data_IF_902754149089
#
_entry.id   IF_902754149089
#
_cell.length_a   1.000
_cell.length_b   1.000
_cell.length_c   1.000
_cell.angle_alpha   90.00
_cell.angle_beta   90.00
_cell.angle_gamma   90.00
#
_symmetry.space_group_name_H-M   'P 1'
#
loop_
_entity.id
_entity.type
_entity.pdbx_description
1 polymer ?
#
# COMPACT_ATOMS: atom_id res chain seq x y z
N UNK A 1 17.70 -0.86 4.65
CA UNK A 1 16.14 -1.08 5.46
C UNK A 1 16.14 -2.41 4.55
N UNK A 2 16.01 -2.69 2.96
CA UNK A 2 15.58 -3.67 2.27
C UNK A 2 17.05 -4.36 2.73
N UNK A 3 18.12 -4.69 3.18
CA UNK A 3 19.00 -5.71 3.78
C UNK A 3 18.85 -6.17 5.41
N UNK A 4 18.00 -4.95 6.29
CA UNK A 4 17.78 -5.29 7.31
C UNK A 4 16.97 -6.38 7.55
N UNK A 5 15.06 -6.55 6.95
CA UNK A 5 14.75 -7.62 6.31
C UNK A 5 14.91 -8.59 6.15
N UNK A 6 16.01 -9.00 4.70
CA UNK A 6 16.43 -9.99 4.26
C UNK A 6 17.23 -10.71 5.47
N UNK A 7 18.22 -10.07 6.29
CA UNK A 7 18.51 -10.69 7.35
C UNK A 7 18.04 -11.33 8.37
N UNK A 8 17.12 -10.13 9.14
CA UNK A 8 16.04 -10.96 9.87
C UNK A 8 15.18 -12.06 9.64
N UNK A 9 14.67 -12.07 7.87
CA UNK A 9 14.09 -13.09 7.37
C UNK A 9 14.95 -14.53 7.90
N UNK A 10 16.34 -14.20 7.11
CA UNK A 10 17.35 -15.57 7.19
C UNK A 10 17.45 -15.92 8.43
N UNK A 11 18.01 -14.71 9.31
CA UNK A 11 18.70 -14.99 10.65
C UNK A 11 20.34 -14.76 10.10
N UNK A 12 20.67 -13.94 9.36
CA UNK A 12 22.04 -13.48 9.08
C UNK A 12 22.45 -12.27 9.90
N UNK A 13 23.22 -12.44 10.74
CA UNK A 13 24.13 -11.21 10.85
C UNK A 13 24.38 -10.17 10.03
N UNK A 14 24.24 -8.67 9.97
CA UNK A 14 24.70 -7.41 8.96
C UNK A 14 25.42 -6.88 9.19
N UNK A 15 26.54 -6.61 8.54
CA UNK A 15 27.69 -5.72 8.16
C UNK A 15 27.09 -4.15 7.64
N UNK A 16 27.46 -3.45 8.03
CA UNK A 16 27.12 -1.78 6.92
C UNK A 16 28.21 -1.26 6.71
N UNK A 17 28.54 -1.57 5.76
CA UNK A 17 29.71 -1.01 4.63
C UNK A 17 28.92 1.36 4.62
N UNK A 18 30.26 1.60 4.98
CA UNK A 18 30.05 3.09 4.99
C UNK A 18 29.31 3.56 6.41
N UNK A 19 28.85 4.80 6.16
CA UNK A 19 28.50 6.02 7.38
C UNK A 19 26.66 5.46 7.80
N UNK A 20 26.45 5.39 8.71
CA UNK A 20 25.39 5.10 9.36
C UNK A 20 24.69 5.98 10.06
N UNK A 21 23.40 6.87 10.02
CA UNK A 21 23.23 7.71 11.19
C UNK A 21 23.11 7.31 12.73
N UNK A 22 23.73 7.79 13.82
CA UNK A 22 23.74 7.04 15.34
C UNK A 22 22.20 6.89 15.84
N UNK A 23 21.39 7.80 15.47
CA UNK A 23 20.07 8.03 15.36
C UNK A 23 19.25 6.41 15.02
N UNK A 24 19.41 6.22 13.80
CA UNK A 24 18.86 4.93 13.17
C UNK A 24 19.86 3.88 14.10
N UNK A 25 20.87 4.00 13.80
CA UNK A 25 21.18 2.38 14.26
C UNK A 25 21.11 2.12 16.27
N UNK A 26 20.47 3.24 17.13
CA UNK A 26 20.63 3.24 18.39
C UNK A 26 19.09 2.52 18.34
N UNK A 27 18.46 2.95 17.38
CA UNK A 27 17.23 1.80 16.97
C UNK A 27 16.76 1.11 16.78
N UNK A 28 17.16 0.68 16.35
CA UNK A 28 17.26 -0.15 15.17
C UNK A 28 16.99 -1.58 15.88
N UNK A 29 17.51 -1.45 17.02
CA UNK A 29 17.39 -2.88 18.11
C UNK A 29 16.10 -3.13 18.59
N UNK A 30 15.64 -1.62 18.76
CA UNK A 30 14.06 -1.85 18.95
C UNK A 30 13.27 -1.83 18.45
N UNK A 31 13.44 -1.63 16.56
CA UNK A 31 12.60 -2.17 15.69
C UNK A 31 12.89 -3.84 15.21
N UNK A 32 13.77 -3.89 15.30
CA UNK A 32 14.03 -5.58 15.24
C UNK A 32 13.04 -6.43 16.41
N UNK A 33 13.01 -5.66 17.68
CA UNK A 33 12.60 -6.61 18.83
C UNK A 33 10.80 -6.53 18.76
N UNK A 34 10.01 -5.34 17.95
CA UNK A 34 9.04 -4.85 17.63
C UNK A 34 8.32 -5.85 15.96
N UNK A 35 9.33 -5.70 15.39
CA UNK A 35 8.93 -6.72 14.20
C UNK A 35 9.16 -8.13 14.85
N UNK A 36 9.87 -8.97 15.50
CA UNK A 36 10.37 -10.35 15.73
C UNK A 36 8.74 -10.38 16.98
N UNK A 37 8.36 -9.60 17.58
CA UNK A 37 7.41 -9.73 18.48
C UNK A 37 6.24 -9.97 17.38
N UNK A 38 5.70 -8.95 16.52
CA UNK A 38 4.89 -9.04 15.89
C UNK A 38 4.70 -10.23 14.78
N UNK A 39 6.20 -10.62 14.03
CA UNK A 39 6.02 -11.70 13.54
C UNK A 39 6.41 -13.02 13.47
N UNK A 40 6.85 -13.06 14.97
CA UNK A 40 7.70 -14.02 15.46
C UNK A 40 8.52 -15.71 14.61
N UNK A 41 7.16 -15.54 13.54
CA UNK A 41 7.53 -17.31 12.70
C UNK A 41 7.81 -16.63 11.43
N UNK A 42 8.27 -15.39 10.67
CA UNK A 42 8.64 -14.63 9.72
C UNK A 42 10.26 -14.07 9.98
N UNK A 43 10.37 -13.63 11.03
CA UNK A 43 11.75 -12.41 11.09
C UNK A 43 12.13 -12.70 12.52
N UNK A 44 13.68 -12.92 12.95
CA UNK A 44 13.97 -12.98 13.76
C UNK A 44 15.25 -11.51 14.18
N UNK A 45 15.46 -11.57 15.42
CA UNK A 45 16.61 -10.70 15.62
C UNK A 45 18.13 -10.84 15.20
N UNK A 46 18.68 -10.34 14.69
CA UNK A 46 19.96 -10.22 13.97
C UNK A 46 20.83 -9.48 14.29
N UNK A 47 22.19 -9.52 14.48
CA UNK A 47 23.11 -8.25 14.82
C UNK A 47 23.50 -7.78 14.27
N UNK A 48 23.89 -6.13 13.93
CA UNK A 48 24.25 -5.63 13.27
C UNK A 48 25.57 -5.18 13.62
N UNK A 49 26.37 -4.58 12.14
CA UNK A 49 27.59 -4.41 13.04
C UNK A 49 28.03 -2.97 11.91
N UNK A 50 28.17 -1.92 12.33
CA UNK A 50 28.42 -0.33 11.57
C UNK A 50 29.63 -0.49 11.77
N UNK A 51 30.56 0.12 10.40
CA UNK A 51 31.61 0.50 9.87
C UNK A 51 31.85 1.98 10.74
N UNK A 52 31.09 2.58 10.59
CA UNK A 52 31.14 4.59 11.11
C UNK A 52 29.79 4.82 11.24
N UNK A 53 29.74 5.51 12.40
CA UNK A 53 28.79 6.50 13.01
C UNK A 53 28.68 7.82 13.00
N UNK A 54 27.97 8.29 12.48
CA UNK A 54 28.13 9.71 11.81
C UNK A 54 26.64 10.58 11.67
N UNK A 55 26.21 11.66 12.11
CA UNK A 55 25.02 11.99 12.03
C UNK A 55 25.04 12.47 10.00
N UNK A 56 24.33 12.92 9.11
CA UNK A 56 24.68 13.37 7.64
C UNK A 56 24.67 15.01 8.48
N UNK A 57 25.70 15.52 7.26
CA UNK A 57 25.84 16.84 7.42
C UNK A 57 24.75 17.40 6.11
N UNK A 58 24.00 17.89 6.78
CA UNK A 58 22.36 18.41 5.68
C UNK A 58 21.67 18.76 6.53
N UNK A 59 21.17 19.87 6.29
CA UNK A 59 20.11 20.47 6.72
C UNK A 59 18.86 20.38 6.09
N UNK A 60 17.59 19.09 5.84
CA UNK A 60 16.79 19.34 4.83
C UNK A 60 15.53 19.96 5.06
N UNK A 61 14.49 20.89 4.47
CA UNK A 61 13.47 21.60 4.71
C UNK A 61 12.40 20.72 4.69
N UNK A 62 12.54 20.31 3.22
CA UNK A 62 11.08 19.39 2.82
C UNK A 62 10.35 18.07 3.67
N UNK A 63 8.95 18.12 3.24
CA UNK A 63 8.23 17.78 3.91
C UNK A 63 8.32 16.14 2.50
N UNK A 64 8.12 14.95 2.71
CA UNK A 64 7.98 14.24 2.04
C UNK A 64 6.67 12.93 2.01
N UNK A 65 6.15 12.56 1.17
CA UNK A 65 5.16 11.45 1.29
C UNK A 65 5.20 10.54 -0.23
N UNK A 66 4.35 9.26 -0.28
CA UNK A 66 4.38 8.60 -1.63
C UNK A 66 3.08 8.96 -2.15
N UNK A 67 3.03 9.28 -3.73
CA UNK A 67 2.32 9.80 -4.23
C UNK A 67 1.60 8.63 -5.58
N UNK A 68 1.18 7.49 -4.46
CA UNK A 68 0.27 6.28 -5.27
C UNK A 68 -0.38 6.38 -6.13
N UNK A 69 -1.23 7.38 -5.96
CA UNK A 69 -2.74 7.79 -6.34
C UNK A 69 -3.86 7.10 -5.13
N UNK A 70 -3.35 5.78 -4.45
CA UNK A 70 -4.53 5.12 -3.53
C UNK A 70 -4.92 5.93 -2.25
N UNK A 71 -6.29 5.64 -1.75
CA UNK A 71 -7.14 6.10 -0.70
C UNK A 71 -5.99 7.22 0.30
N UNK A 72 -4.89 5.79 0.74
CA UNK A 72 -3.91 6.21 2.25
C UNK A 72 -2.94 7.14 1.64
N UNK A 73 -2.35 7.75 0.91
CA UNK A 73 -1.40 8.41 0.03
C UNK A 73 -2.33 9.49 -0.20
N UNK A 74 -3.42 10.23 -0.86
CA UNK A 74 -3.94 10.83 -0.95
C UNK A 74 -4.75 11.45 0.49
N UNK A 75 -5.19 10.27 1.10
CA UNK A 75 -5.52 11.46 2.40
C UNK A 75 -4.43 11.36 3.14
N UNK A 76 -3.29 11.30 3.31
CA UNK A 76 -2.07 12.02 3.41
C UNK A 76 -2.02 12.89 3.39
N UNK A 77 -1.97 13.17 1.88
CA UNK A 77 -1.61 14.29 1.07
C UNK A 77 -2.52 15.57 1.56
N UNK A 78 -3.50 15.11 1.25
CA UNK A 78 -4.58 15.93 1.75
C UNK A 78 -4.88 16.79 3.25
N UNK A 79 -4.47 15.94 4.12
CA UNK A 79 -4.21 16.16 5.27
C UNK A 79 -3.45 17.33 5.57
N UNK A 80 -2.35 17.21 5.26
CA UNK A 80 -0.95 18.11 5.25
C UNK A 80 -0.57 18.99 3.80
N UNK A 81 -2.25 19.27 2.95
CA UNK A 81 -1.65 20.47 2.55
C UNK A 81 -2.03 22.18 3.72
N UNK A 82 -1.81 23.07 2.60
CA UNK A 82 -1.70 24.28 3.43
C UNK A 82 -3.08 24.76 4.38
N UNK A 83 -3.91 24.45 3.47
CA UNK A 83 -5.72 24.18 4.07
C UNK A 83 -5.78 23.10 5.06
N UNK A 84 -5.30 22.75 5.29
CA UNK A 84 -5.97 21.40 6.29
C UNK A 84 -4.76 21.10 7.66
N UNK A 85 -3.12 21.34 7.08
CA UNK A 85 -2.61 21.64 7.85
C UNK A 85 -1.40 22.85 8.62
N UNK A 86 -2.02 23.73 9.92
CA UNK A 86 -1.67 25.26 9.99
C UNK A 86 -0.51 25.38 10.74
N UNK A 87 0.40 23.78 11.02
CA UNK A 87 2.04 24.08 10.91
C UNK A 87 2.62 23.99 9.86
N UNK A 88 3.47 25.16 8.95
CA UNK A 88 3.98 24.74 7.93
C UNK A 88 5.60 23.74 8.09
N UNK A 89 5.90 22.85 9.25
CA UNK A 89 6.67 22.02 9.38
C UNK A 89 6.43 21.10 9.06
N UNK A 90 4.98 20.73 9.08
CA UNK A 90 4.09 19.64 8.69
C UNK A 90 3.59 19.24 6.86
N UNK A 91 3.45 20.68 6.81
CA UNK A 91 2.94 20.84 5.34
C UNK A 91 3.63 20.01 3.85
N UNK A 92 2.81 19.26 3.86
CA UNK A 92 3.96 18.06 2.79
C UNK A 92 4.42 19.21 1.28
N UNK A 93 5.52 19.24 0.94
CA UNK A 93 6.01 19.74 -0.23
C UNK A 93 6.00 18.95 -1.41
N UNK A 94 6.40 17.62 -1.14
CA UNK A 94 7.06 16.63 -2.23
C UNK A 94 6.01 15.28 -1.89
N UNK A 95 5.79 15.17 -3.23
CA UNK A 95 5.55 13.60 -3.75
C UNK A 95 6.78 12.87 -4.07
N UNK A 96 6.77 11.29 -3.85
CA UNK A 96 7.25 10.50 -4.13
C UNK A 96 6.20 9.43 -4.79
N UNK A 97 6.39 9.46 -6.72
CA UNK A 97 5.83 8.58 -7.39
C UNK A 97 6.65 7.27 -7.60
N UNK A 98 7.05 6.38 -6.89
CA UNK A 98 7.14 4.59 -7.64
C UNK A 98 7.33 3.93 -8.04
N UNK A 99 8.37 3.78 -9.20
CA UNK A 99 8.16 2.47 -10.39
C UNK A 99 8.92 1.40 -9.65
N UNK A 100 8.58 -0.02 -9.90
CA UNK A 100 8.97 -1.27 -9.16
C UNK A 100 8.30 -1.52 -7.60
N UNK A 101 7.28 -0.85 -7.51
CA UNK A 101 6.57 -1.26 -6.71
C UNK A 101 4.58 -1.81 -7.05
N UNK A 102 4.08 -0.68 -7.27
CA UNK A 102 2.61 -1.39 -7.67
C UNK A 102 3.04 -1.37 -9.12
N UNK A 103 3.53 -0.36 -10.13
CA UNK A 103 3.81 -0.64 -11.24
C UNK A 103 4.67 -1.62 -11.41
N UNK A 104 4.97 -2.31 -12.73
CA UNK A 104 6.04 -3.00 -13.05
C UNK A 104 7.03 -2.39 -13.85
N UNK A 105 8.09 -3.06 -13.83
CA UNK A 105 9.38 -2.44 -15.00
C UNK A 105 8.79 -2.57 -16.60
N UNK A 106 8.05 -3.82 -16.46
CA UNK A 106 7.02 -3.94 -17.98
C UNK A 106 6.30 -3.33 -18.61
N UNK A 107 5.76 -2.27 -17.58
CA UNK A 107 4.51 -1.46 -17.95
C UNK A 107 4.96 0.00 -18.53
N UNK A 108 6.34 -0.01 -19.02
CA UNK A 108 6.57 1.34 -19.20
C UNK A 108 5.87 2.58 -19.96
N UNK A 109 5.19 2.27 -20.28
CA UNK A 109 4.07 3.26 -21.16
C UNK A 109 3.18 3.68 -20.13
N UNK A 110 2.10 2.66 -19.68
CA UNK A 110 1.63 2.91 -18.80
C UNK A 110 2.34 3.89 -17.32
N UNK A 111 3.14 3.35 -17.01
CA UNK A 111 4.04 4.14 -16.05
C UNK A 111 4.34 5.41 -16.13
N UNK A 112 4.55 5.74 -17.45
CA UNK A 112 4.75 7.00 -18.09
C UNK A 112 3.60 8.03 -18.17
N UNK A 113 2.55 7.08 -18.59
CA UNK A 113 1.22 8.00 -18.84
C UNK A 113 0.36 8.63 -17.45
N UNK A 114 0.76 7.36 -16.52
CA UNK A 114 0.06 8.04 -14.79
C UNK A 114 1.33 9.11 -14.41
N UNK A 115 2.88 8.75 -14.35
CA UNK A 115 3.59 9.65 -14.07
C UNK A 115 3.29 11.30 -14.59
N UNK A 116 2.98 11.31 -16.13
CA UNK A 116 2.33 12.85 -16.83
C UNK A 116 1.63 13.44 -15.55
N UNK A 117 0.39 12.52 -15.62
CA UNK A 117 -0.65 13.16 -14.58
C UNK A 117 -0.71 13.24 -13.79
N UNK A 118 0.04 12.27 -12.91
CA UNK A 118 0.50 12.83 -11.47
C UNK A 118 0.98 13.87 -11.24
N UNK A 119 2.05 14.14 -11.79
CA UNK A 119 2.57 15.50 -12.07
C UNK A 119 2.29 16.37 -12.55
N UNK A 120 1.54 16.82 -13.30
CA UNK A 120 0.26 17.59 -13.49
C UNK A 120 -1.00 18.11 -12.03
N UNK A 121 -1.64 17.21 -11.41
CA UNK A 121 -1.80 17.23 -10.49
C UNK A 121 -1.18 17.52 -9.05
N UNK A 122 -0.22 16.69 -8.87
CA UNK A 122 0.71 17.71 -8.09
C UNK A 122 0.82 18.85 -7.81
N UNK A 123 1.66 19.39 -9.30
CA UNK A 123 1.57 20.97 -9.33
C UNK A 123 0.75 21.61 -9.23
N UNK A 124 -1.14 21.48 -9.41
CA UNK A 124 -2.38 22.16 -9.37
C UNK A 124 -2.40 22.01 -7.59
N UNK A 125 -1.41 21.28 -6.98
CA UNK A 125 -1.84 21.24 -5.25
C UNK A 125 -0.43 22.17 -4.60
N UNK A 126 0.60 22.55 -5.68
CA UNK A 126 1.72 22.90 -4.62
C UNK A 126 2.53 22.07 -4.49
N UNK A 127 2.90 20.39 -5.10
CA UNK A 127 4.04 19.38 -4.57
C UNK A 127 4.81 19.36 -5.80
N UNK A 128 5.63 19.25 -5.72
CA UNK A 128 6.79 18.68 -6.18
C UNK A 128 7.01 17.16 -6.36
N UNK A 129 6.76 16.76 -7.82
CA UNK A 129 6.20 15.11 -7.80
C UNK A 129 7.95 14.84 -7.89
N UNK A 130 8.56 13.88 -7.39
CA UNK A 130 10.02 12.88 -7.82
C UNK A 130 9.52 11.68 -8.17
N UNK A 131 10.19 11.25 -8.89
CA UNK A 131 10.04 10.00 -10.40
C UNK A 131 11.48 9.20 -9.20
N UNK A 132 10.96 7.93 -8.78
CA UNK A 132 11.95 7.24 -8.06
C UNK A 132 11.26 5.66 -8.92
N UNK A 133 13.06 5.44 -9.53
CA UNK A 133 13.12 3.93 -9.77
C UNK A 133 13.76 2.74 -8.90
N UNK A 134 12.97 1.63 -8.81
CA UNK A 134 13.59 0.74 -7.47
C UNK A 134 13.46 -0.77 -7.86
N UNK A 135 14.13 -1.82 -7.51
CA UNK A 135 14.03 -3.41 -7.66
C UNK A 135 14.09 -3.89 -6.58
N UNK A 136 13.75 -3.27 -5.38
CA UNK A 136 13.89 -3.83 -4.14
C UNK A 136 12.53 -4.93 -4.36
N UNK A 137 11.34 -4.61 -4.89
CA UNK A 137 10.56 -5.79 -4.74
C UNK A 137 11.25 -7.19 -5.19
N UNK A 138 12.04 -6.97 -6.05
CA UNK A 138 12.24 -8.31 -7.01
C UNK A 138 13.26 -8.62 -6.29
N UNK A 139 14.22 -8.24 -5.74
CA UNK A 139 14.98 -8.57 -3.99
C UNK A 139 14.57 -9.29 -2.92
N UNK A 140 13.51 -8.68 -2.52
CA UNK A 140 12.60 -9.57 -1.67
C UNK A 140 11.23 -10.63 -2.15
N UNK A 141 11.42 -10.56 -2.88
CA UNK A 141 10.57 -11.63 -3.73
C UNK A 141 10.40 -13.31 -3.54
N UNK A 142 12.18 -13.26 -3.67
CA UNK A 142 12.39 -14.61 -4.11
C UNK A 142 12.46 -15.71 -2.62
N UNK A 143 11.65 -14.91 -1.92
CA UNK A 143 10.66 -16.20 -0.67
C UNK A 143 10.23 -16.04 0.63
N UNK A 144 10.13 -14.19 0.47
CA UNK A 144 9.46 -13.25 1.99
C UNK A 144 8.04 -12.90 1.62
N UNK A 145 6.84 -12.87 2.22
CA UNK A 145 5.90 -12.05 1.72
C UNK A 145 6.06 -10.57 2.06
N UNK A 146 5.48 -10.36 0.59
CA UNK A 146 5.53 -8.63 0.43
C UNK A 146 4.95 -7.76 1.59
N UNK A 147 3.78 -8.37 2.05
CA UNK A 147 3.28 -7.25 3.19
C UNK A 147 3.98 -7.34 4.64
N UNK A 148 5.43 -8.05 4.49
CA UNK A 148 6.07 -8.11 5.55
C UNK A 148 7.35 -6.74 4.81
N UNK A 149 7.71 -6.38 3.89
CA UNK A 149 8.52 -5.52 3.53
C UNK A 149 8.07 -4.05 3.30
N UNK A 150 6.67 -4.06 3.21
CA UNK A 150 6.73 -3.00 2.15
C UNK A 150 6.21 -1.65 3.23
N UNK A 151 6.26 -1.98 4.40
CA UNK A 151 6.55 -0.17 5.11
C UNK A 151 8.45 0.26 4.91
N UNK A 152 9.06 -0.91 5.34
CA UNK A 152 10.96 -0.58 4.88
C UNK A 152 11.15 -0.25 3.83
N UNK A 153 10.32 -0.80 2.95
CA UNK A 153 10.51 -0.50 1.30
C UNK A 153 10.41 1.50 1.31
N UNK A 154 8.94 1.69 1.64
CA UNK A 154 8.36 3.15 1.66
C UNK A 154 9.52 3.93 2.10
N UNK A 155 9.69 3.52 3.52
CA UNK A 155 10.74 4.01 4.46
C UNK A 155 12.40 4.37 3.43
N UNK A 156 12.82 3.73 3.19
CA UNK A 156 13.85 3.14 2.31
C UNK A 156 13.83 4.41 1.45
N UNK A 157 12.89 4.71 0.53
CA UNK A 157 12.23 5.43 -1.09
C UNK A 157 12.89 6.99 0.13
N UNK A 158 12.03 7.35 1.17
CA UNK A 158 12.16 8.60 2.07
C UNK A 158 13.91 8.85 2.23
N UNK A 159 14.44 7.94 2.88
CA UNK A 159 15.59 7.97 3.99
C UNK A 159 16.75 7.81 2.65
N UNK A 160 16.38 7.36 1.12
CA UNK A 160 17.36 7.63 -0.08
C UNK A 160 17.41 9.08 -0.38
N UNK A 161 16.88 9.91 -0.25
CA UNK A 161 16.26 11.12 -0.26
C UNK A 161 16.38 12.09 1.11
N UNK A 162 17.28 11.73 1.94
CA UNK A 162 17.36 12.16 3.44
C UNK A 162 18.17 13.64 3.37
N UNK A 163 18.64 14.28 2.47
CA UNK A 163 19.63 15.31 1.93
C UNK A 163 18.41 16.59 2.04
N UNK A 164 16.82 15.94 1.18
CA UNK A 164 16.23 16.87 0.93
C UNK A 164 15.10 16.55 1.92
N UNK A 165 14.74 15.57 2.91
CA UNK A 165 13.54 15.37 3.82
C UNK A 165 13.99 15.63 5.30
N UNK A 166 13.69 16.43 5.77
CA UNK A 166 13.14 16.63 7.02
C UNK A 166 12.23 15.81 7.81
N UNK A 167 11.52 15.70 6.90
CA UNK A 167 9.97 14.48 7.62
C UNK A 167 9.65 13.50 6.40
N UNK A 168 9.31 12.74 6.61
CA UNK A 168 8.67 11.60 5.55
C UNK A 168 7.73 10.47 6.16
N UNK A 169 6.22 11.25 5.76
CA UNK A 169 5.47 10.63 6.00
C UNK A 169 4.96 9.36 5.43
N UNK A 170 4.38 8.01 6.09
CA UNK A 170 4.14 6.83 5.74
C UNK A 170 2.44 6.57 5.49
N UNK A 171 1.77 6.72 4.26
CA UNK A 171 0.69 6.17 4.40
C UNK A 171 -0.29 5.08 5.18
N UNK A 172 -0.66 5.12 6.43
CA UNK A 172 -1.56 3.95 6.60
C UNK A 172 -2.31 3.29 6.19
N UNK A 173 -2.02 2.01 5.66
CA UNK A 173 -3.07 0.83 5.07
C UNK A 173 -4.27 0.72 5.74
N UNK A 174 -3.98 0.81 7.13
CA UNK A 174 -4.94 0.44 8.60
C UNK A 174 -4.99 1.05 9.69
N UNK A 175 -6.24 0.96 10.34
CA UNK A 175 -6.31 2.19 11.46
C UNK A 175 -5.80 1.69 12.76
N UNK A 176 -5.58 1.74 14.05
CA UNK A 176 -4.87 1.29 14.96
C UNK A 176 -5.59 0.21 15.61
N UNK A 177 -6.92 -0.33 15.17
CA UNK A 177 -7.30 -1.43 15.68
C UNK A 177 -7.36 -2.67 14.73
N UNK A 178 -7.36 -2.52 13.74
CA UNK A 178 -7.24 -3.42 12.80
C UNK A 178 -5.12 -3.91 12.34
N UNK A 179 -4.56 -2.90 12.98
CA UNK A 179 -3.37 -3.10 13.27
C UNK A 179 -2.56 -3.69 14.43
N UNK A 180 -3.72 -3.20 15.28
CA UNK A 180 -3.53 -4.44 16.74
C UNK A 180 -3.53 -5.74 16.83
N UNK A 181 -4.67 -6.29 15.53
CA UNK A 181 -4.36 -7.83 15.19
C UNK A 181 -3.62 -7.94 13.95
N UNK A 182 -3.44 -7.07 13.13
CA UNK A 182 -2.50 -7.86 12.11
C UNK A 182 -1.23 -7.26 11.75
N UNK A 183 -0.26 -8.41 11.61
CA UNK A 183 1.12 -7.71 11.23
C UNK A 183 1.29 -7.24 10.28
N UNK A 184 1.45 -5.98 9.62
CA UNK A 184 1.88 -5.27 8.97
C UNK A 184 3.26 -4.72 9.01
N UNK A 185 4.20 -4.39 8.06
CA UNK A 185 5.52 -4.07 8.52
C UNK A 185 5.91 -2.58 8.29
N UNK A 186 4.67 -1.86 8.15
CA UNK A 186 4.24 -0.24 7.80
C UNK A 186 3.42 -0.61 9.14
N UNK A 187 4.30 -0.19 10.29
CA UNK A 187 3.21 -0.53 11.98
C UNK A 187 3.67 1.44 12.77
N UNK A 188 2.58 1.46 13.05
CA UNK A 188 2.51 2.70 14.02
C UNK A 188 3.83 2.76 15.36
N UNK A 189 3.93 1.50 15.41
CA UNK A 189 4.78 1.25 16.93
C UNK A 189 6.32 1.14 16.56
N UNK A 190 6.31 0.73 15.67
CA UNK A 190 7.71 0.44 14.72
C UNK A 190 8.06 1.88 13.94
N UNK A 191 7.41 2.22 12.91
CA UNK A 191 7.81 2.69 11.94
C UNK A 191 8.83 4.45 12.35
N UNK A 192 8.75 4.94 13.62
CA UNK A 192 8.84 6.07 13.81
C UNK A 192 10.60 5.79 14.59
N UNK A 193 10.61 4.74 15.01
CA UNK A 193 12.32 3.74 15.23
C UNK A 193 13.20 4.18 13.86
N UNK A 194 12.92 4.00 12.64
CA UNK A 194 13.39 4.37 11.62
C UNK A 194 13.74 5.62 11.37
N UNK A 195 13.51 6.68 11.93
CA UNK A 195 14.06 7.85 12.01
C UNK A 195 15.52 8.22 11.78
N UNK A 196 16.13 8.97 11.04
CA UNK A 196 17.40 9.86 11.18
C UNK A 196 17.71 10.57 11.82
N UNK A 197 19.44 11.06 12.44
CA UNK A 197 19.30 12.64 12.56
C UNK A 197 18.72 13.20 11.97
N UNK A 198 18.54 13.14 10.72
CA UNK A 198 18.37 14.94 9.64
C UNK A 198 16.63 14.64 9.05
N UNK A 199 16.51 13.16 9.94
CA UNK A 199 15.19 12.25 8.27
C UNK A 199 14.18 12.38 10.00
N UNK A 200 12.99 12.75 9.90
CA UNK A 200 12.09 11.86 10.79
C UNK A 200 10.82 11.43 10.01
N UNK A 201 10.62 10.04 10.71
CA UNK A 201 9.96 9.29 9.46
C UNK A 201 8.50 9.16 10.55
N UNK A 202 7.19 9.29 10.25
CA UNK A 202 6.01 9.59 10.82
C UNK A 202 4.87 8.98 10.32
N UNK A 203 4.52 7.71 10.67
CA UNK A 203 3.14 6.73 10.57
C UNK A 203 2.60 7.71 10.61
N UNK A 204 1.26 7.69 9.66
CA UNK A 204 0.34 8.52 9.29
C UNK A 204 -1.30 8.09 8.85
N UNK A 205 -2.45 8.33 9.26
CA UNK A 205 -3.80 8.01 9.15
C UNK A 205 -4.59 6.83 10.04
N UNK A 206 -3.68 6.24 10.80
CA UNK A 206 -4.10 5.23 11.72
C UNK A 206 -5.01 5.64 12.60
N UNK A 207 -5.30 7.14 12.82
CA UNK A 207 -6.66 7.44 13.21
C UNK A 207 -7.81 7.10 12.83
N UNK A 208 -8.07 6.77 11.38
CA UNK A 208 -9.18 6.90 10.74
C UNK A 208 -9.42 5.96 10.06
N UNK A 209 -10.46 5.22 10.32
CA UNK A 209 -11.01 3.83 9.40
C UNK A 209 -10.78 4.31 7.64
N UNK A 210 -10.74 3.21 7.10
CA UNK A 210 -10.38 3.29 5.72
C UNK A 210 -11.87 4.12 4.99
N UNK A 211 -13.05 4.01 5.52
CA UNK A 211 -13.98 4.47 4.81
C UNK A 211 -13.94 6.34 5.42
N UNK A 212 -13.72 6.41 6.49
CA UNK A 212 -13.23 7.87 7.11
C UNK A 212 -12.32 8.60 5.65
N UNK A 213 -11.58 7.84 5.95
CA UNK A 213 -10.10 8.34 4.60
C UNK A 213 -10.62 8.65 3.58
N UNK A 214 -11.42 7.82 2.61
CA UNK A 214 -12.60 8.06 1.51
C UNK A 214 -13.40 9.47 2.18
N UNK A 215 -13.95 9.50 2.65
CA UNK A 215 -14.97 10.58 3.41
C UNK A 215 -14.89 11.75 2.69
N UNK A 216 -13.48 12.04 3.21
CA UNK A 216 -12.81 13.52 4.54
C UNK A 216 -12.22 14.07 2.83
N UNK A 217 -11.80 13.15 1.38
CA UNK A 217 -11.26 13.28 0.29
C UNK A 217 -12.00 13.39 -0.60
N UNK A 218 -13.46 12.88 -0.49
CA UNK A 218 -14.72 12.33 -1.55
C UNK A 218 -15.01 13.34 -2.59
N UNK A 219 -14.63 14.76 -2.22
CA UNK A 219 -15.10 16.32 -2.91
C UNK A 219 -13.83 16.86 -3.17
N UNK A 220 -12.59 16.19 -2.81
CA UNK A 220 -11.31 16.61 -3.26
C UNK A 220 -10.83 16.09 -5.18
N UNK A 221 -10.64 17.18 -5.76
CA UNK A 221 -11.12 17.25 -7.23
C UNK A 221 -9.86 16.22 -7.86
N UNK A 222 -8.69 16.24 -7.06
CA UNK A 222 -7.54 15.10 -7.30
C UNK A 222 -7.49 13.82 -7.65
N UNK A 223 -8.20 13.29 -6.07
CA UNK A 223 -8.54 11.73 -6.10
C UNK A 223 -9.66 11.43 -7.26
N UNK A 224 -10.73 12.10 -7.63
CA UNK A 224 -11.78 12.23 -8.77
C UNK A 224 -11.25 12.10 -10.27
N UNK A 225 -9.43 12.34 -10.20
CA UNK A 225 -9.00 12.40 -11.79
C UNK A 225 -8.14 11.79 -11.40
N UNK A 226 -6.94 10.93 -10.09
CA UNK A 226 -5.88 10.51 -9.89
C UNK A 226 -6.09 9.22 -9.50
N UNK A 227 -7.97 8.70 -8.62
CA UNK A 227 -7.53 7.92 -8.00
C UNK A 227 -7.26 6.35 -8.93
N UNK A 228 -6.35 5.77 -7.87
CA UNK A 228 -5.69 4.20 -8.35
C UNK A 228 -6.06 3.02 -7.31
N UNK A 229 -6.91 1.97 -7.07
CA UNK A 229 -7.01 1.13 -6.13
C UNK A 229 -6.88 -0.30 -6.67
N UNK A 230 -6.89 0.06 -7.67
CA UNK A 230 -7.11 -1.75 -8.76
C UNK A 230 -5.76 -2.44 -8.12
N UNK A 231 -5.75 -4.00 -7.78
CA UNK A 231 -4.49 -4.53 -8.16
C UNK A 231 -4.52 -5.31 -9.95
N UNK A 232 -5.79 -5.41 -10.06
CA UNK A 232 -6.17 -5.51 -11.61
C UNK A 232 -6.36 -4.79 -12.49
N UNK A 233 -5.49 -3.48 -12.58
CA UNK A 233 -5.52 -2.44 -13.60
C UNK A 233 -5.48 -2.75 -15.11
N UNK A 234 -6.07 -1.90 -15.76
CA UNK A 234 -5.95 -2.44 -17.12
C UNK A 234 -5.85 -1.22 -17.40
N UNK A 235 -4.35 -0.25 -17.80
CA UNK A 235 -4.36 1.47 -18.00
C UNK A 235 -4.75 1.16 -19.45
N UNK A 236 -6.22 1.01 -19.83
CA UNK A 236 -6.96 1.49 -20.98
C UNK A 236 -7.50 3.06 -20.96
N UNK A 237 -6.70 3.76 -21.54
CA UNK A 237 -6.74 5.74 -21.60
C UNK A 237 -6.96 6.22 -20.37
N UNK A 238 -8.30 6.29 -19.42
CA UNK A 238 -8.44 6.92 -18.47
C UNK A 238 -8.98 5.75 -16.93
N UNK A 239 -9.15 4.62 -17.46
CA UNK A 239 -9.97 3.72 -16.47
C UNK A 239 -8.68 2.87 -16.17
N UNK A 240 -8.64 3.01 -14.26
CA UNK A 240 -7.51 2.19 -14.08
C UNK A 240 -8.23 1.35 -13.23
N UNK A 241 -9.42 1.74 -12.66
CA UNK A 241 -10.11 0.79 -11.50
C UNK A 241 -11.22 0.15 -12.38
N UNK A 242 -11.20 -1.29 -12.27
CA UNK A 242 -11.56 -2.17 -12.88
C UNK A 242 -12.75 -2.54 -12.38
N UNK A 243 -13.80 -2.09 -11.05
CA UNK A 243 -14.92 -1.81 -10.58
C UNK A 243 -15.02 -3.24 -9.96
N UNK A 244 -14.45 -4.02 -10.17
CA UNK A 244 -14.94 -5.49 -9.52
C UNK A 244 -14.17 -6.12 -8.43
N UNK A 245 -12.81 -5.87 -8.47
CA UNK A 245 -12.27 -6.41 -7.14
C UNK A 245 -12.55 -6.21 -5.83
N UNK A 246 -11.85 -6.59 -4.79
CA UNK A 246 -12.18 -6.06 -3.46
C UNK A 246 -11.87 -4.71 -2.83
N UNK A 247 -10.54 -4.10 -3.68
CA UNK A 247 -9.81 -2.65 -3.44
C UNK A 247 -10.98 -2.03 -4.21
N UNK A 248 -11.19 -2.37 -5.31
CA UNK A 248 -12.25 -1.35 -6.17
C UNK A 248 -14.29 -1.05 -5.40
N UNK A 249 -14.39 -2.20 -5.13
CA UNK A 249 -15.44 -2.52 -4.47
C UNK A 249 -15.67 -1.19 -3.32
N UNK A 250 -14.83 -1.98 -2.01
CA UNK A 250 -14.63 -1.08 -0.67
C UNK A 250 -14.64 0.52 -0.82
N UNK A 251 -13.76 1.20 -1.93
CA UNK A 251 -13.41 2.42 -2.37
C UNK A 251 -15.26 3.27 -3.00
N UNK A 252 -15.67 2.24 -4.03
CA UNK A 252 -16.79 2.22 -4.69
C UNK A 252 -18.25 2.55 -3.61
N UNK A 253 -18.08 1.78 -2.59
CA UNK A 253 -19.49 1.88 -1.62
C UNK A 253 -19.32 3.46 -1.17
N UNK A 254 -18.66 3.91 -0.42
CA UNK A 254 -18.40 4.62 0.57
C UNK A 254 -18.77 5.91 -0.48
N UNK A 255 -18.06 5.98 -1.80
CA UNK A 255 -18.20 6.75 -2.72
C UNK A 255 -19.69 7.23 -3.13
N UNK A 256 -20.35 6.01 -3.29
CA UNK A 256 -21.90 5.62 -3.65
C UNK A 256 -22.80 6.48 -2.67
N UNK A 257 -22.55 5.89 -1.33
CA UNK A 257 -23.13 6.15 0.04
C UNK A 257 -23.17 8.04 -0.19
N UNK A 258 -21.82 8.40 -0.55
CA UNK A 258 -21.68 9.61 -0.39
C UNK A 258 -22.83 10.77 -2.09
N UNK A 259 -23.10 10.39 -2.89
CA UNK A 259 -23.79 10.07 -4.15
C UNK A 259 -22.68 11.27 -4.90
N UNK A 260 -20.99 11.22 -4.82
CA UNK A 260 -20.14 11.70 -5.53
C UNK A 260 -19.53 10.58 -6.51
N UNK A 261 -19.87 9.10 -6.45
CA UNK A 261 -19.28 7.93 -7.00
C UNK A 261 -18.98 8.39 -8.92
N UNK A 262 -20.28 9.24 -9.37
CA UNK A 262 -20.03 9.72 -10.89
C UNK A 262 -19.04 10.58 -11.25
N UNK A 263 -18.25 11.20 -10.30
CA UNK A 263 -17.14 12.26 -10.08
C UNK A 263 -15.85 11.74 -10.79
N UNK A 264 -15.94 10.25 -10.12
CA UNK A 264 -14.81 9.39 -10.09
C UNK A 264 -14.08 8.61 -11.48
N UNK A 265 -14.17 9.73 -12.58
CA UNK A 265 -13.88 8.97 -14.05
C UNK A 265 -12.49 7.52 -14.18
N UNK A 266 -12.17 7.43 -13.08
CA UNK A 266 -11.16 6.27 -13.03
C UNK A 266 -11.20 4.84 -12.65
N UNK A 267 -13.00 4.97 -12.61
CA UNK A 267 -13.50 3.60 -12.40
C UNK A 267 -14.46 3.31 -13.83
N UNK A 268 -14.04 2.13 -13.99
CA UNK A 268 -14.82 1.68 -15.81
C UNK A 268 -16.17 1.49 -15.34
N UNK A 269 -16.65 0.91 -14.40
CA UNK A 269 -18.11 0.74 -14.38
C UNK A 269 -18.41 1.09 -13.18
N UNK A 270 -18.92 2.42 -12.65
CA UNK A 270 -19.69 2.86 -11.71
C UNK A 270 -20.75 2.03 -11.27
N UNK A 271 -21.09 1.86 -10.19
CA UNK A 271 -22.84 1.16 -9.60
C UNK A 271 -24.21 2.30 -9.47
N UNK A 272 -24.92 1.84 -9.87
CA UNK A 272 -25.86 3.08 -9.23
C UNK A 272 -27.19 2.67 -8.95
N UNK A 273 -27.28 1.08 -8.83
CA UNK A 273 -28.03 0.38 -8.16
C UNK A 273 -28.00 -0.30 -6.74
N UNK A 274 -28.62 -0.46 -6.33
CA UNK A 274 -28.69 -1.46 -4.95
C UNK A 274 -28.04 -3.00 -5.12
N UNK A 275 -28.74 -3.36 -6.15
CA UNK A 275 -28.70 -4.58 -6.55
C UNK A 275 -27.12 -5.07 -7.23
N UNK A 276 -26.63 -4.12 -7.88
CA UNK A 276 -25.46 -3.88 -8.06
C UNK A 276 -24.38 -4.41 -6.70
N UNK A 277 -24.61 -3.42 -5.85
CA UNK A 277 -23.78 -3.69 -4.75
C UNK A 277 -23.63 -5.19 -3.89
N UNK A 278 -24.88 -5.78 -4.57
CA UNK A 278 -25.07 -7.35 -4.03
C UNK A 278 -23.97 -7.97 -4.66
N UNK A 279 -24.04 -7.45 -5.85
CA UNK A 279 -22.82 -8.58 -6.93
C UNK A 279 -21.55 -8.22 -6.53
N UNK A 280 -20.80 -6.98 -6.16
CA UNK A 280 -20.22 -6.31 -6.08
C UNK A 280 -19.30 -7.13 -4.90
N UNK A 281 -19.95 -6.29 -3.44
CA UNK A 281 -19.76 -6.58 -2.10
C UNK A 281 -19.83 -8.15 -1.98
N UNK A 282 -20.10 -8.90 -2.49
CA UNK A 282 -20.06 -10.53 -2.14
C UNK A 282 -18.32 -10.67 -2.65
N UNK A 283 -17.95 -10.24 -3.31
CA UNK A 283 -16.51 -10.20 -2.63
C UNK A 283 -15.76 -10.45 -0.69
N UNK A 284 -16.66 -9.46 -0.13
CA UNK A 284 -16.64 -9.11 1.27
C UNK A 284 -17.07 -10.52 1.92
N UNK A 285 -16.59 -11.14 3.12
CA UNK A 285 -17.09 -11.82 3.63
C UNK A 285 -16.12 -11.58 5.14
N UNK A 286 -17.20 -12.45 6.14
CA UNK A 286 -17.05 -11.79 7.54
C UNK A 286 -15.49 -11.80 8.23
N UNK A 287 -14.67 -13.07 7.30
CA UNK A 287 -13.06 -12.45 7.91
C UNK A 287 -12.61 -11.34 7.39
N UNK A 288 -13.18 -10.30 6.45
CA UNK A 288 -12.26 -9.15 5.99
C UNK A 288 -12.58 -7.90 6.73
N UNK A 289 -11.30 -7.56 7.32
CA UNK A 289 -11.47 -6.28 8.25
C UNK A 289 -12.06 -5.57 7.72
N UNK A 290 -12.32 -4.89 6.67
CA UNK A 290 -12.69 -3.93 6.22
C UNK A 290 -14.12 -3.74 6.40
N UNK A 291 -15.25 -4.79 6.59
CA UNK A 291 -16.67 -5.11 6.16
C UNK A 291 -17.13 -4.40 7.40
N UNK A 292 -16.59 -4.93 8.72
CA UNK A 292 -17.07 -3.97 9.92
C UNK A 292 -17.42 -2.87 9.89
N UNK A 293 -16.47 -1.79 9.41
CA UNK A 293 -16.01 -0.54 9.49
C UNK A 293 -17.65 0.15 8.35
N UNK A 294 -17.64 -0.79 7.11
CA UNK A 294 -18.69 -0.44 6.27
C UNK A 294 -20.12 -0.27 6.40
N UNK A 295 -20.22 -1.34 7.67
CA UNK A 295 -21.51 -1.69 8.09
C UNK A 295 -22.09 -0.49 9.17
N UNK A 296 -20.69 -0.46 10.03
CA UNK A 296 -20.97 1.19 10.71
C UNK A 296 -20.98 2.48 9.92
N UNK A 297 -20.42 2.28 8.70
CA UNK A 297 -20.36 3.53 7.82
C UNK A 297 -21.88 3.94 7.65
N UNK A 298 -22.23 2.61 6.60
CA UNK A 298 -23.68 2.68 5.91
C UNK A 298 -24.58 2.40 6.66
N UNK A 299 -24.66 2.35 8.07
CA UNK A 299 -25.81 2.47 8.94
C UNK A 299 -26.13 4.04 9.78
N UNK A 300 -25.16 4.66 9.44
CA UNK A 300 -25.40 6.37 9.87
C UNK A 300 -25.27 7.35 8.38
N UNK A 301 -25.10 6.97 7.19
CA UNK A 301 -25.25 7.37 6.12
C UNK A 301 -26.08 6.74 5.17
N UNK A 302 -26.56 6.01 4.36
CA UNK A 302 -27.03 5.10 3.51
C UNK A 302 -27.64 3.82 4.20
N UNK A 303 -28.38 4.08 5.12
CA UNK A 303 -29.15 2.95 5.87
C UNK A 303 -29.99 1.64 4.84
N UNK A 304 -30.03 2.02 4.34
CA UNK A 304 -31.23 1.60 2.36
C UNK A 304 -29.99 0.49 1.85
N UNK A 305 -28.49 0.58 1.40
CA UNK A 305 -28.10 -0.58 1.20
C UNK A 305 -28.16 -1.25 2.23
N UNK A 306 -27.61 -1.39 3.48
CA UNK A 306 -27.38 -2.54 4.73
C UNK A 306 -27.96 -4.03 3.74
N UNK A 307 -29.33 -3.92 4.60
CA UNK A 307 -30.10 -5.50 3.65
C UNK A 307 -28.93 -5.92 2.48
N UNK A 308 -28.54 -4.96 1.65
CA UNK A 308 -27.58 -5.45 0.13
C UNK A 308 -26.20 -5.97 0.48
N UNK A 309 -25.48 -5.34 1.68
CA UNK A 309 -24.67 -5.36 2.04
C UNK A 309 -24.54 -6.65 3.16
N UNK A 310 -25.36 -7.06 4.07
CA UNK A 310 -25.40 -8.43 4.68
C UNK A 310 -26.09 -9.23 3.94
N UNK A 311 -26.60 -9.45 3.29
CA UNK A 311 -26.93 -10.32 1.78
C UNK A 311 -25.69 -11.04 1.06
N UNK A 312 -24.82 -9.64 0.68
CA UNK A 312 -23.91 -9.59 0.31
C UNK A 312 -22.42 -11.09 0.83
N UNK A 313 -22.70 -10.26 2.01
CA UNK A 313 -21.65 -10.99 2.95
C UNK A 313 -21.68 -11.93 3.76
N UNK A 314 -22.70 -12.51 3.71
CA UNK A 314 -23.49 -13.74 3.51
C UNK A 314 -23.10 -14.83 2.18
N UNK A 315 -23.48 -14.34 1.52
CA UNK A 315 -23.02 -14.81 0.06
C UNK A 315 -21.36 -15.17 0.00
N UNK A 316 -20.87 -14.10 -0.17
CA UNK A 316 -19.02 -14.38 0.90
C UNK A 316 -18.47 -15.03 1.12
N UNK A 317 -19.25 -14.85 2.05
CA UNK A 317 -18.81 -15.80 3.71
C UNK A 317 -19.03 -17.43 3.27
N UNK A 318 -19.85 -18.14 2.70
CA UNK A 318 -20.59 -19.25 2.02
C UNK A 318 -19.34 -19.29 0.91
N UNK A 319 -19.27 -18.82 0.39
CA UNK A 319 -18.15 -18.97 -1.03
C UNK A 319 -16.63 -19.23 -0.93
N UNK A 320 -16.90 -18.03 0.68
CA UNK A 320 -15.13 -18.43 1.68
C UNK A 320 -15.07 -19.68 1.91
N UNK A 321 -15.85 -20.63 2.76
CA UNK A 321 -16.33 -21.89 3.28
C UNK A 321 -16.00 -22.96 2.17
N UNK A 322 -17.40 -22.75 1.13
CA UNK A 322 -16.93 -23.77 -0.12
C UNK A 322 -15.39 -23.55 -0.51
N UNK A 323 -15.11 -22.47 -1.12
CA UNK A 323 -13.69 -22.59 -1.65
C UNK A 323 -12.59 -23.15 -0.66
N UNK A 324 -13.13 -23.07 0.31
CA UNK A 324 -11.71 -23.35 1.65
C UNK A 324 -11.91 -24.82 1.85
N UNK A 325 -13.42 -25.90 1.73
CA UNK A 325 -13.55 -27.30 1.87
C UNK A 325 -12.91 -27.93 0.60
N UNK A 326 -12.66 -27.08 -0.64
CA UNK A 326 -12.36 -27.80 -1.75
C UNK A 326 -11.40 -28.55 -1.75
N UNK A 327 -11.16 -29.90 -2.81
CA UNK A 327 -9.87 -30.56 -2.75
C UNK A 327 -8.93 -29.47 -3.34
N UNK A 328 -7.62 -29.97 -3.08
CA UNK A 328 -6.82 -28.59 -3.79
C UNK A 328 -6.67 -28.81 -5.35
N UNK A 329 -6.86 -30.30 -5.81
CA UNK A 329 -6.59 -30.20 -7.11
C UNK A 329 -7.91 -29.59 -8.02
N UNK A 330 -9.11 -29.52 -7.21
CA UNK A 330 -10.84 -28.59 -7.83
C UNK A 330 -10.05 -27.12 -7.59
N UNK A 331 -10.02 -26.84 -6.45
CA UNK A 331 -9.11 -25.53 -6.99
C UNK A 331 -8.22 -25.31 -7.61
N UNK A 332 -7.21 -25.91 -8.07
CA UNK A 332 -6.09 -25.71 -8.94
C UNK A 332 -7.12 -25.37 -10.31
N UNK A 333 -8.45 -26.65 -10.84
CA UNK A 333 -9.06 -26.01 -11.78
C UNK A 333 -10.06 -24.72 -11.92
N UNK A 334 -10.14 -25.02 -11.12
CA UNK A 334 -11.16 -23.46 -11.05
C UNK A 334 -10.25 -21.85 -11.13
N UNK A 335 -9.25 -22.12 -10.91
CA UNK A 335 -8.52 -20.86 -11.12
C UNK A 335 -7.83 -21.05 -12.51
N UNK A 336 -7.29 -22.19 -13.22
CA UNK A 336 -7.23 -22.06 -14.20
C UNK A 336 -8.38 -21.72 -15.50
N UNK A 337 -9.48 -21.42 -15.17
CA UNK A 337 -11.23 -21.67 -15.97
C UNK A 337 -11.54 -20.23 -15.45
N UNK A 338 -10.21 -19.24 -14.61
CA UNK A 338 -11.07 -18.07 -14.28
C UNK A 338 -12.42 -17.62 -13.62
N UNK A 339 -12.58 -19.14 -12.91
CA UNK A 339 -14.11 -18.65 -12.22
C UNK A 339 -13.87 -18.39 -10.78
N UNK A 340 -12.82 -18.50 -10.29
CA UNK A 340 -12.27 -17.42 -8.97
C UNK A 340 -11.07 -17.54 -8.85
N UNK A 341 -10.75 -16.32 -8.43
CA UNK A 341 -9.77 -15.34 -8.43
C UNK A 341 -9.93 -14.48 -6.80
N UNK A 342 -9.61 -15.23 -5.40
CA UNK A 342 -9.28 -14.57 -4.15
C UNK A 342 -8.24 -14.45 -3.91
N UNK A 343 -7.68 -13.15 -3.78
CA UNK A 343 -6.52 -12.74 -3.43
C UNK A 343 -5.88 -12.58 -1.93
N UNK A 344 -7.19 -13.43 -1.27
CA UNK A 344 -6.59 -13.70 0.25
C UNK A 344 -5.73 -14.97 0.50
N UNK A 345 -4.90 -16.15 -0.85
CA UNK A 345 -4.91 -17.20 -0.56
C UNK A 345 -3.76 -17.78 -1.27
N UNK A 346 -3.96 -17.22 -2.17
CA UNK A 346 -2.85 -17.22 -3.29
C UNK A 346 -1.34 -16.17 -3.33
N UNK A 347 -0.46 -16.16 -3.50
CA UNK A 347 0.83 -15.73 -4.29
C UNK A 347 -0.02 -14.92 -5.52
N UNK A 348 0.11 -13.96 -5.80
CA UNK A 348 -0.66 -12.99 -7.03
C UNK A 348 -0.43 -13.91 -8.21
N UNK A 349 -1.42 -14.38 -8.83
CA UNK A 349 -0.67 -15.00 -10.29
C UNK A 349 -0.01 -14.48 -10.90
N UNK A 350 0.26 -13.25 -10.86
CA UNK A 350 1.40 -11.84 -10.96
C UNK A 350 2.43 -12.04 -10.78
N UNK A 351 2.95 -13.01 -9.65
CA UNK A 351 4.09 -13.22 -9.48
C UNK A 351 5.00 -13.94 -9.79
N UNK A 352 4.00 -15.40 -10.21
CA UNK A 352 4.54 -16.34 -10.90
C UNK A 352 4.71 -16.64 -12.40
N UNK A 353 3.64 -15.54 -12.62
CA UNK A 353 4.27 -15.64 -14.53
C UNK A 353 5.43 -14.62 -14.71
N UNK A 354 6.33 -13.96 -13.39
CA UNK A 354 7.20 -12.99 -13.52
C UNK A 354 8.20 -13.84 -13.27
N UNK A 355 8.53 -14.38 -12.01
CA UNK A 355 9.28 -15.15 -11.68
C UNK A 355 9.92 -16.06 -12.72
N UNK A 356 8.70 -16.97 -13.53
CA UNK A 356 9.25 -18.18 -13.96
C UNK A 356 9.72 -16.97 -15.64
N UNK A 357 9.08 -16.26 -15.86
CA UNK A 357 10.01 -15.28 -17.07
C UNK A 357 11.33 -15.10 -17.02
N UNK A 358 11.73 -14.36 -15.91
CA UNK A 358 12.86 -13.81 -14.59
C UNK A 358 14.04 -15.35 -14.57
N UNK A 359 13.55 -16.29 -13.96
CA UNK A 359 14.09 -17.86 -14.17
C UNK A 359 14.47 -17.99 -15.57
N UNK A 360 14.20 -18.32 -16.52
CA UNK A 360 14.40 -18.43 -17.75
C UNK A 360 15.15 -17.68 -18.23
N UNK A 361 15.29 -16.17 -17.91
CA UNK A 361 16.04 -15.04 -18.95
C UNK A 361 17.41 -15.30 -18.06
N UNK A 362 17.77 -15.90 -16.55
CA UNK A 362 18.77 -16.32 -16.14
C UNK A 362 19.36 -17.56 -16.31
N UNK A 363 18.65 -18.38 -16.89
CA UNK A 363 18.90 -20.09 -17.32
C UNK A 363 19.31 -19.99 -18.60
N UNK A 364 19.00 -18.85 -19.39
CA UNK A 364 19.44 -18.89 -20.80
C UNK A 364 20.95 -18.23 -21.37
N UNK A 365 21.19 -17.02 -19.80
CA UNK A 365 23.02 -16.31 -19.58
C UNK A 365 23.79 -17.06 -19.07
N UNK A 366 23.48 -18.35 -18.34
CA UNK A 366 24.42 -19.38 -17.56
C UNK A 366 24.91 -20.45 -18.58
N UNK A 367 24.10 -20.41 -19.83
CA UNK A 367 24.33 -21.61 -20.65
C UNK A 367 25.43 -21.01 -21.96
N UNK A 368 26.15 -19.19 -22.22
CA UNK A 368 26.95 -18.94 -22.66
C UNK A 368 28.20 -18.80 -22.01
#
# INVERSE_FOLDING_TARGET
>A
MGGLLAGMHYGEDIQVRGTTSPRLAYHLDEYQFILNFRMPNAVRRVSIQYEHLAPLAANPTAVGTTFSGGIDSLFTIWKHLPENQSNPNYQVTHGIFIRGFDILHSENENYQQLFRQYTQQASEIGLELIELDTNMLSIGHTRVQLNEFYGPFIVSTGLVLSQLFRRFYIPSSGDYHMLQHTAYSADPLADGFLSTDTTEIIHHGSTNYRVEKVEQIANWDVPQKTLWVCLNAKFEETTWNCSRCEKCVRTMIPLYALDVLDKYKTFEKPFTKNYELLWYARKFNLHNNYVNEMFVYLKRRKRELLPWLYLATILGTLRYWFIKFLPNVVKHWLRLYGYFVTNDEAPDAYELSEITQLLREHDDHSST
#
